data_IF_088611068656
#
_entry.id   IF_088611068656
#
_cell.length_a   1.000
_cell.length_b   1.000
_cell.length_c   1.000
_cell.angle_alpha   90.00
_cell.angle_beta   90.00
_cell.angle_gamma   90.00
#
_symmetry.space_group_name_H-M   'P 1'
#
loop_
_entity.id
_entity.type
_entity.pdbx_description
1 polymer ?
#
# COMPACT_ATOMS: atom_id res chain seq x y z
N UNK A 1 1.17 12.77 -9.55
CA UNK A 1 0.86 11.54 -8.97
C UNK A 1 0.11 11.80 -7.72
N UNK A 2 -1.16 11.08 -7.80
CA UNK A 2 -1.99 10.35 -7.31
C UNK A 2 -1.29 9.36 -5.65
N UNK A 3 -1.69 9.15 -4.55
CA UNK A 3 -1.37 8.34 -3.75
C UNK A 3 -1.39 6.92 -4.12
N UNK A 4 -2.25 6.63 -4.40
CA UNK A 4 -2.69 5.32 -5.47
C UNK A 4 -1.15 4.85 -6.89
N UNK A 5 -1.19 5.59 -7.24
CA UNK A 5 0.63 6.16 -8.12
C UNK A 5 1.98 5.22 -7.44
N UNK A 6 1.90 6.37 -6.48
CA UNK A 6 2.86 6.09 -5.36
C UNK A 6 2.90 4.49 -4.67
N UNK A 7 1.74 3.69 -3.87
CA UNK A 7 1.33 2.78 -3.40
C UNK A 7 2.01 1.72 -4.79
N UNK A 8 1.26 1.51 -5.87
CA UNK A 8 1.87 1.09 -6.69
C UNK A 8 3.81 0.37 -7.04
N UNK A 9 3.95 1.66 -7.13
CA UNK A 9 5.39 1.80 -7.08
C UNK A 9 6.09 1.37 -5.86
N UNK A 10 5.86 1.07 -4.89
CA UNK A 10 6.18 0.67 -3.66
C UNK A 10 6.54 -1.09 -3.19
N UNK A 11 5.70 -1.71 -4.57
CA UNK A 11 6.27 -3.10 -4.60
C UNK A 11 5.79 -3.69 -3.12
N UNK A 12 4.78 -3.23 -2.28
CA UNK A 12 4.50 -3.65 -0.53
C UNK A 12 3.73 -4.14 -0.56
N UNK A 13 3.71 -5.34 0.49
CA UNK A 13 2.23 -6.05 1.21
C UNK A 13 1.72 -5.19 1.79
N UNK A 14 0.46 -5.45 2.34
CA UNK A 14 -0.75 -4.60 3.06
C UNK A 14 0.28 -4.31 4.48
N UNK A 15 0.20 -5.24 4.93
CA UNK A 15 1.32 -5.47 6.65
C UNK A 15 2.22 -4.03 6.48
N UNK A 16 2.93 -4.62 5.26
CA UNK A 16 4.77 -3.56 5.37
C UNK A 16 3.46 -1.87 4.95
N UNK A 17 2.64 -2.15 4.51
CA UNK A 17 2.47 -0.82 3.93
C UNK A 17 1.36 0.16 5.29
N UNK A 18 0.55 -0.76 5.71
CA UNK A 18 -0.25 -0.89 6.95
C UNK A 18 0.86 0.15 8.28
N UNK A 19 2.00 -0.92 8.16
CA UNK A 19 3.36 -0.34 9.49
C UNK A 19 4.05 1.17 8.81
N UNK A 20 4.41 0.88 7.64
CA UNK A 20 5.24 1.73 6.93
C UNK A 20 4.54 3.63 7.72
N UNK A 21 2.76 2.97 6.57
CA UNK A 21 2.05 4.84 6.57
C UNK A 21 1.41 4.78 7.92
N UNK A 22 1.34 3.85 9.03
CA UNK A 22 0.24 4.10 10.23
C UNK A 22 -0.72 3.84 9.63
N UNK A 23 -1.16 2.79 8.82
CA UNK A 23 -2.25 2.79 7.89
C UNK A 23 -3.16 1.69 8.44
N UNK A 24 -4.91 1.29 8.70
CA UNK A 24 -5.61 0.52 8.94
C UNK A 24 -5.76 -0.14 7.75
N UNK A 25 -5.75 -0.39 6.40
CA UNK A 25 -6.59 -1.19 5.60
C UNK A 25 -6.71 -2.44 5.50
N UNK A 26 -7.76 -3.23 5.35
CA UNK A 26 -8.28 -4.61 5.06
C UNK A 26 -7.59 -4.84 3.97
N UNK A 27 -8.26 -6.20 3.69
CA UNK A 27 -7.95 -6.54 2.10
C UNK A 27 -9.30 -6.28 1.56
N UNK A 28 -10.14 -5.92 1.81
CA UNK A 28 -11.60 -5.52 0.62
C UNK A 28 -11.30 -3.98 0.78
N UNK A 29 -10.40 -3.55 1.23
CA UNK A 29 -9.83 -1.38 0.79
C UNK A 29 -8.99 -1.76 -0.14
N UNK A 30 -8.28 -2.88 -0.25
CA UNK A 30 -7.20 -3.34 -1.55
C UNK A 30 -7.27 -3.87 -2.53
N UNK A 31 -6.76 -3.22 -3.73
CA UNK A 31 -6.34 -4.60 -4.73
C UNK A 31 -5.03 -4.80 -4.92
N UNK A 32 -5.16 -6.04 -4.69
CA UNK A 32 -3.64 -6.69 -4.79
C UNK A 32 -3.46 -7.40 -6.24
N UNK A 33 -2.24 -7.85 -6.53
CA UNK A 33 -1.80 -8.62 -7.87
C UNK A 33 -2.54 -9.80 -7.50
N UNK A 34 -3.05 -10.41 -8.48
CA UNK A 34 -3.50 -11.76 -8.63
C UNK A 34 -2.78 -12.69 -8.24
N UNK A 35 -0.89 -12.48 -8.23
CA UNK A 35 0.18 -13.17 -8.37
C UNK A 35 0.40 -12.60 -6.78
N UNK A 36 1.17 -13.73 -6.11
CA UNK A 36 2.15 -13.42 -5.08
C UNK A 36 3.27 -12.82 -5.74
N UNK A 37 3.61 -12.15 -4.90
CA UNK A 37 5.30 -11.22 -5.55
C UNK A 37 6.15 -10.94 -4.31
N UNK A 38 7.34 -10.92 -4.27
CA UNK A 38 8.11 -11.03 -3.15
C UNK A 38 8.03 -9.45 -2.70
N UNK A 39 7.56 -8.73 -1.33
CA UNK A 39 7.59 -7.58 -0.72
C UNK A 39 8.86 -7.02 -0.67
N UNK A 40 9.28 -6.11 -1.39
CA UNK A 40 10.22 -5.02 -1.03
C UNK A 40 10.44 -4.52 0.03
N UNK A 41 9.69 -4.74 0.99
CA UNK A 41 9.89 -4.38 2.56
C UNK A 41 10.42 -5.40 3.64
N UNK A 42 9.61 -6.56 3.58
CA UNK A 42 9.83 -7.62 4.59
C UNK A 42 10.30 -8.63 4.07
N UNK A 43 10.54 -8.73 2.27
CA UNK A 43 11.14 -9.90 1.78
C UNK A 43 10.44 -11.09 1.41
N UNK A 44 9.22 -10.98 2.15
CA UNK A 44 8.10 -12.56 2.04
C UNK A 44 7.26 -12.41 0.99
N UNK A 45 7.20 -13.34 0.26
CA UNK A 45 6.11 -13.76 -0.58
C UNK A 45 4.49 -13.92 -0.18
N UNK A 46 4.00 -12.60 -0.94
CA UNK A 46 2.45 -12.07 -0.48
C UNK A 46 1.90 -11.60 -1.93
N UNK A 47 0.50 -11.36 -1.17
CA UNK A 47 0.15 -10.20 -2.34
C UNK A 47 0.42 -9.00 -2.14
N UNK A 48 1.07 -8.14 -3.03
CA UNK A 48 1.54 -7.33 -3.08
C UNK A 48 -0.01 -5.79 -3.44
N UNK A 49 0.18 -4.73 -2.79
CA UNK A 49 -1.15 -4.31 -3.16
C UNK A 49 -0.54 -3.57 -4.46
N UNK A 50 -1.36 -3.27 -5.60
CA UNK A 50 -1.41 -2.80 -6.36
C UNK A 50 -1.99 -1.23 -6.35
N UNK A 51 -3.45 -1.07 -5.90
CA UNK A 51 -3.95 -0.24 -5.17
C UNK A 51 -4.90 -0.10 -4.04
N UNK A 52 -5.27 1.32 -3.50
CA UNK A 52 -6.47 1.50 -2.64
C UNK A 52 -7.50 1.68 -3.66
N UNK A 53 -8.59 0.46 -2.92
CA UNK A 53 -10.05 1.05 -3.87
C UNK A 53 -10.65 2.27 -3.76
N UNK A 54 -11.54 3.31 -4.31
CA UNK A 54 -11.31 4.28 -4.82
C UNK A 54 -12.43 4.86 -3.59
N UNK A 55 -13.14 3.83 -2.98
CA UNK A 55 -13.85 3.97 -1.71
C UNK A 55 -13.48 3.97 -0.54
N UNK A 56 -11.96 3.86 -0.61
CA UNK A 56 -11.20 3.84 0.26
C UNK A 56 -10.34 4.77 0.57
N UNK A 57 -10.15 5.23 -0.29
CA UNK A 57 -9.04 6.52 -0.50
C UNK A 57 -9.02 7.45 0.65
N UNK A 58 -9.95 7.38 1.37
CA UNK A 58 -10.03 8.47 2.37
C UNK A 58 -8.99 7.92 3.47
N UNK A 59 -8.82 6.83 3.77
CA UNK A 59 -7.92 5.84 4.54
C UNK A 59 -6.84 6.62 4.34
N UNK A 60 -6.13 6.33 3.11
CA UNK A 60 -4.82 7.50 2.68
C UNK A 60 -4.62 8.99 3.14
N UNK A 61 -5.79 9.35 3.52
CA UNK A 61 -5.93 11.16 3.89
C UNK A 61 -5.34 11.03 5.45
N UNK A 62 -5.66 9.92 6.17
CA UNK A 62 -5.06 9.86 7.44
C UNK A 62 -3.27 9.60 7.64
N UNK A 63 -2.69 9.06 6.26
CA UNK A 63 -1.57 8.55 6.58
C UNK A 63 -0.06 9.96 6.88
N UNK A 64 0.43 9.32 8.12
CA UNK A 64 1.36 10.58 8.41
C UNK A 64 2.54 10.36 7.72
N UNK A 65 2.64 9.93 6.75
CA UNK A 65 3.85 9.66 5.48
C UNK A 65 3.94 9.78 4.14
N UNK A 66 3.80 11.24 4.13
CA UNK A 66 3.52 11.77 2.14
C UNK A 66 4.14 12.56 2.68
N UNK A 67 5.70 12.93 3.24
CA UNK A 67 5.96 14.17 2.67
C UNK A 67 7.53 13.84 3.54
N UNK A 68 8.31 13.19 2.81
CA UNK A 68 10.00 13.63 2.97
C UNK A 68 10.33 13.16 1.50
N UNK A 69 10.52 13.72 0.66
CA UNK A 69 11.05 13.74 -0.28
C UNK A 69 12.32 14.64 0.37
N UNK A 70 13.81 13.55 0.08
CA UNK A 70 14.59 14.24 0.32
C UNK A 70 15.60 14.25 -0.67
#
# INVERSE_FOLDING_TARGET
MTRNERIHGLGYCRSCLNETYGLRLKREDVLVYEYIGQCMKCGNTCHIVHRVKKNKVWKLLGSRKLGREC
#
